data_IF_984436097189
#
_entry.id   IF_984436097189
#
_cell.length_a   1.000
_cell.length_b   1.000
_cell.length_c   1.000
_cell.angle_alpha   90.00
_cell.angle_beta   90.00
_cell.angle_gamma   90.00
#
_symmetry.space_group_name_H-M   'P 1'
#
loop_
_entity.id
_entity.type
_entity.pdbx_description
1 polymer ?
#
# COMPACT_ATOMS: atom_id res chain seq x y z
N UNK A 1 13.06 2.28 5.08
CA UNK A 1 11.68 1.14 4.43
C UNK A 1 11.51 1.74 3.28
N UNK A 2 11.57 1.21 2.78
CA UNK A 2 10.63 1.16 1.52
C UNK A 2 9.04 0.65 1.39
N UNK A 3 8.76 1.32 -0.14
CA UNK A 3 7.03 1.06 -0.06
C UNK A 3 6.77 -0.42 -0.24
N UNK A 4 7.54 -1.09 -0.28
CA UNK A 4 6.64 -2.28 0.03
C UNK A 4 6.41 -2.85 1.10
N UNK A 5 7.67 -2.63 1.94
CA UNK A 5 8.00 -3.40 3.79
C UNK A 5 6.09 -2.44 4.28
N UNK A 6 6.22 -1.22 3.70
CA UNK A 6 4.88 -0.43 4.12
C UNK A 6 3.68 -0.94 3.50
N UNK A 7 3.39 -0.85 2.57
CA UNK A 7 1.62 -1.92 1.95
C UNK A 7 1.99 -3.18 2.56
N UNK A 8 2.87 -3.65 2.99
CA UNK A 8 3.13 -5.11 3.67
C UNK A 8 2.83 -4.98 5.51
N UNK A 9 3.26 -3.69 5.61
CA UNK A 9 2.50 -3.96 7.25
C UNK A 9 1.56 -3.39 7.41
N UNK A 10 1.22 -2.43 6.57
CA UNK A 10 -0.36 -1.43 6.87
C UNK A 10 -1.46 -2.52 6.11
N UNK A 11 -1.15 -3.28 5.36
CA UNK A 11 -2.30 -4.76 5.04
C UNK A 11 -2.32 -5.63 6.40
N UNK A 12 -1.48 -5.95 6.78
CA UNK A 12 -0.55 -6.52 7.89
C UNK A 12 -1.28 -6.60 9.85
N UNK A 13 -1.66 -5.07 9.36
CA UNK A 13 -2.36 -4.22 10.67
C UNK A 13 -3.53 -3.91 10.61
N UNK A 14 -3.69 -4.66 9.21
CA UNK A 14 -5.77 -4.20 9.06
C UNK A 14 -6.52 -5.52 8.73
N UNK A 15 -5.59 -7.18 9.82
CA UNK A 15 -5.94 -7.98 9.04
C UNK A 15 -6.27 -8.88 8.03
N UNK A 16 -5.74 -7.82 6.64
CA UNK A 16 -6.05 -8.18 5.25
C UNK A 16 -4.92 -9.17 4.48
N UNK A 17 -5.68 -10.12 3.34
CA UNK A 17 -5.21 -11.29 3.26
C UNK A 17 -4.48 -10.54 1.83
N UNK A 18 -3.31 -10.54 1.04
CA UNK A 18 -3.14 -10.39 -0.60
C UNK A 18 -4.24 -10.45 -1.38
N UNK A 19 -4.74 -11.13 -1.13
CA UNK A 19 -5.73 -11.60 -2.15
C UNK A 19 -7.23 -10.43 -1.83
N UNK A 20 -7.28 -10.10 -0.55
CA UNK A 20 -8.44 -8.88 -0.75
C UNK A 20 -7.97 -7.79 -0.82
N UNK A 21 -6.75 -7.15 -0.35
CA UNK A 21 -5.96 -5.19 -1.18
C UNK A 21 -5.74 -6.18 -2.71
N UNK A 22 -5.63 -7.27 -3.00
CA UNK A 22 -5.57 -7.48 -4.60
C UNK A 22 -6.77 -6.92 -5.64
N UNK A 23 -7.82 -7.39 -4.20
CA UNK A 23 -9.56 -7.72 -5.52
C UNK A 23 -9.70 -6.03 -5.30
N UNK A 24 -9.19 -5.28 -4.13
CA UNK A 24 -9.43 -4.28 -4.11
C UNK A 24 -8.87 -2.82 -4.90
N UNK A 25 -7.72 -3.50 -5.52
CA UNK A 25 -6.75 -2.86 -6.87
C UNK A 25 -6.94 -3.40 -7.88
N UNK A 26 -7.97 -4.26 -8.26
CA UNK A 26 -8.87 -5.34 -9.44
C UNK A 26 -7.38 -5.79 -10.11
N UNK A 27 -6.47 -6.26 -9.52
CA UNK A 27 -5.07 -7.15 -9.82
C UNK A 27 -5.39 -8.98 -9.54
N UNK A 28 -4.29 -9.72 -9.99
CA UNK A 28 -4.34 -10.97 -9.38
C UNK A 28 -3.80 -10.51 -8.02
N UNK A 29 -3.91 -12.01 -6.96
CA UNK A 29 -3.20 -11.90 -6.08
C UNK A 29 -1.85 -12.14 -6.04
N UNK A 30 -1.12 -13.10 -7.38
CA UNK A 30 0.08 -13.03 -7.46
C UNK A 30 0.85 -11.36 -7.56
N UNK A 31 0.26 -10.87 -8.25
CA UNK A 31 0.53 -9.39 -8.91
C UNK A 31 1.11 -8.56 -7.67
N UNK A 32 -0.21 -8.80 -6.64
CA UNK A 32 0.16 -7.64 -5.12
C UNK A 32 1.01 -8.04 -4.28
N UNK A 33 1.13 -9.25 -4.66
CA UNK A 33 2.56 -10.15 -3.94
C UNK A 33 3.79 -9.64 -4.77
N UNK A 34 3.62 -9.77 -5.77
CA UNK A 34 5.07 -9.00 -6.22
C UNK A 34 5.07 -8.07 -6.08
N UNK A 35 4.46 -6.53 -5.58
CA UNK A 35 4.77 -5.58 -5.00
C UNK A 35 5.51 -5.96 -3.54
N UNK A 36 4.81 -5.96 -2.93
CA UNK A 36 5.06 -6.84 -2.22
C UNK A 36 6.96 -7.37 -1.44
N UNK A 37 7.09 -8.23 -2.45
CA UNK A 37 8.18 -8.92 -2.65
C UNK A 37 9.07 -7.89 -3.51
N UNK A 38 8.88 -6.50 -4.04
CA UNK A 38 10.09 -5.54 -4.63
C UNK A 38 10.32 -6.51 -6.24
N UNK A 39 9.48 -7.77 -6.75
CA UNK A 39 9.66 -7.95 -8.20
C UNK A 39 9.21 -7.71 -9.08
N UNK A 40 7.55 -6.35 -8.77
CA UNK A 40 7.41 -5.69 -10.03
C UNK A 40 7.08 -4.37 -9.14
N UNK A 41 7.51 -3.38 -9.72
CA UNK A 41 7.30 -1.54 -9.67
C UNK A 41 6.02 -1.75 -8.97
N UNK A 42 5.62 -1.18 -8.49
CA UNK A 42 4.23 -0.44 -7.59
C UNK A 42 3.60 0.71 -8.95
N UNK A 43 2.69 0.64 -9.54
CA UNK A 43 2.05 1.55 -10.34
C UNK A 43 1.76 2.84 -9.61
N UNK A 44 1.76 4.18 -10.41
CA UNK A 44 1.64 5.21 -9.14
C UNK A 44 -0.12 5.26 -9.09
N UNK A 45 -1.24 4.65 -9.77
CA UNK A 45 -2.86 4.49 -9.61
C UNK A 45 -2.98 3.64 -8.44
N UNK A 46 -2.11 2.78 -7.99
CA UNK A 46 -1.60 1.80 -7.06
C UNK A 46 -1.58 2.81 -6.13
N UNK A 47 -0.62 3.00 -5.38
CA UNK A 47 -0.29 3.94 -4.62
C UNK A 47 -0.98 4.40 -4.40
N UNK A 48 -1.70 5.74 -5.22
CA UNK A 48 -2.55 6.34 -4.97
C UNK A 48 -3.88 5.97 -4.35
N UNK A 49 -4.18 4.72 -4.71
CA UNK A 49 -5.25 3.96 -4.18
C UNK A 49 -5.19 3.50 -2.92
N UNK A 50 -4.06 2.71 -2.30
CA UNK A 50 -3.33 2.60 -1.47
C UNK A 50 -3.79 3.66 0.18
N UNK A 51 -2.65 4.65 -0.67
CA UNK A 51 -3.04 5.77 0.52
C UNK A 51 -4.16 6.28 0.83
N UNK A 52 -5.39 6.24 0.05
CA UNK A 52 -6.55 6.43 0.37
C UNK A 52 -7.64 5.17 1.06
N UNK A 53 -7.36 4.18 0.42
CA UNK A 53 -7.86 2.82 1.08
C UNK A 53 -7.61 2.88 2.94
N UNK A 54 -6.13 3.41 2.95
CA UNK A 54 -5.17 3.47 4.23
C UNK A 54 -5.57 4.39 4.96
N UNK A 55 -5.66 5.51 4.38
CA UNK A 55 -6.18 6.63 4.72
C UNK A 55 -4.52 7.58 5.71
N UNK A 56 -3.87 7.37 4.60
CA UNK A 56 -1.88 7.46 4.86
C UNK A 56 -1.94 8.65 3.63
N UNK A 57 -0.71 9.01 4.62
CA UNK A 57 -0.03 10.47 3.53
C UNK A 57 0.85 9.29 2.46
N UNK A 58 1.17 10.34 0.81
CA UNK A 58 2.10 9.32 0.42
C UNK A 58 3.60 9.85 0.78
N UNK A 59 4.13 10.01 1.98
CA UNK A 59 5.60 10.52 2.60
C UNK A 59 5.26 9.41 3.36
N UNK A 60 4.39 8.88 3.99
CA UNK A 60 4.31 7.83 5.11
C UNK A 60 4.57 6.11 4.39
N UNK A 61 3.41 6.97 3.12
CA UNK A 61 3.71 4.89 2.43
C UNK A 61 5.13 5.18 1.54
N UNK A 62 5.65 6.28 1.15
CA UNK A 62 6.89 6.19 0.51
C UNK A 62 8.15 5.90 1.87
N UNK A 63 7.93 6.15 2.67
CA UNK A 63 9.11 5.63 3.80
C UNK A 63 9.89 7.51 4.38
N UNK A 64 9.12 8.19 3.94
CA UNK A 64 9.94 10.00 3.69
C UNK A 64 9.62 10.66 5.51
N UNK A 65 8.19 9.86 5.90
CA UNK A 65 7.87 9.94 7.07
C UNK A 65 7.49 8.74 8.16
N UNK A 66 7.46 9.00 9.25
CA UNK A 66 6.91 7.82 10.17
C UNK A 66 6.11 8.13 10.82
N UNK A 67 5.27 9.21 10.79
CA UNK A 67 3.87 9.80 11.21
C UNK A 67 2.98 9.49 10.15
N UNK A 68 1.96 8.21 10.83
CA UNK A 68 0.94 8.54 10.16
C UNK A 68 -0.29 9.81 10.15
N UNK A 69 0.52 10.39 9.24
CA UNK A 69 -0.46 11.45 8.47
C UNK A 69 -2.21 11.52 7.62
N UNK A 70 -3.26 11.29 8.42
CA UNK A 70 -4.44 11.05 7.50
C UNK A 70 -4.43 12.11 6.63
N UNK A 71 -4.70 11.78 5.44
CA UNK A 71 -5.18 12.41 3.97
C UNK A 71 -6.03 13.74 4.16
N UNK A 72 -5.91 14.46 3.72
CA UNK A 72 -6.02 15.79 4.11
C UNK A 72 -7.68 15.88 3.11
N UNK A 73 -9.01 15.48 3.77
CA UNK A 73 -10.00 16.04 2.73
C UNK A 73 -9.81 17.22 2.19
N UNK A 74 -9.77 17.30 0.80
CA UNK A 74 -10.49 18.54 -0.43
C UNK A 74 -11.35 18.76 -0.39
#
# INVERSE_FOLDING_TARGET
MNYADRIRSLRQDNDLTQKQVADMLGVAQTTYSQYELEKRPLPIEYLIALCKYYNVSADYMLGFSNIRKPLHKT
#
